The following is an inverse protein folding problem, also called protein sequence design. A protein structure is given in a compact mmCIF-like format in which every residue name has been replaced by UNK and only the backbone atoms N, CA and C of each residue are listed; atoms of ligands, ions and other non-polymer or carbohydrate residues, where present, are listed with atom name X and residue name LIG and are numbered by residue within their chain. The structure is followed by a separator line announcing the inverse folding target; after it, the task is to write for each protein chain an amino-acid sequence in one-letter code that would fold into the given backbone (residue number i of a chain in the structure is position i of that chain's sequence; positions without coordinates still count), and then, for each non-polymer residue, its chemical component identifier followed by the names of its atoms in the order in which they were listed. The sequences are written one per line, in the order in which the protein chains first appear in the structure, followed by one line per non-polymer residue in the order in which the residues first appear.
data_IF_791475944714
#
_entry.id   IF_791475944714
#
_cell.length_a   1.000
_cell.length_b   1.000
_cell.length_c   1.000
_cell.angle_alpha   90.00
_cell.angle_beta   90.00
_cell.angle_gamma   90.00
#
_symmetry.space_group_name_H-M   'P 1'
#
loop_
_entity.id
_entity.type
_entity.pdbx_description
1 polymer ?
#
# COMPACT_ATOMS: atom_id res chain seq x y z
N UNK A 1 -30.85 26.05 18.47
CA UNK A 1 -30.38 26.87 17.00
C UNK A 1 -29.69 25.60 16.61
N UNK A 2 -30.04 24.59 15.46
CA UNK A 2 -29.17 22.86 15.19
C UNK A 2 -28.44 23.73 13.87
N UNK A 3 -27.25 24.14 14.10
CA UNK A 3 -26.35 24.63 12.66
C UNK A 3 -26.52 23.55 12.01
N UNK A 4 -27.10 23.65 10.48
CA UNK A 4 -26.68 22.40 9.28
C UNK A 4 -25.57 23.12 8.75
N UNK A 5 -24.51 22.34 8.98
CA UNK A 5 -23.39 22.69 8.19
C UNK A 5 -23.41 22.05 6.30
N UNK A 6 -22.50 23.15 6.06
CA UNK A 6 -22.22 23.02 4.21
C UNK A 6 -22.18 21.29 3.93
N UNK A 7 -22.47 20.76 3.06
CA UNK A 7 -22.39 19.66 2.68
C UNK A 7 -21.42 19.74 1.64
N UNK A 8 -20.15 19.39 1.86
CA UNK A 8 -19.32 19.60 0.21
C UNK A 8 -19.88 18.63 -0.97
N UNK A 9 -20.29 19.46 -1.57
CA UNK A 9 -20.77 19.17 -3.11
C UNK A 9 -19.56 19.07 -4.12
N UNK A 10 -19.19 17.49 -4.49
CA UNK A 10 -17.47 17.55 -4.96
C UNK A 10 -18.08 17.87 -6.38
N UNK A 11 -17.78 18.93 -7.05
CA UNK A 11 -18.35 19.13 -8.55
C UNK A 11 -17.04 18.71 -9.46
N UNK A 12 -17.98 17.54 -10.19
CA UNK A 12 -16.97 17.06 -11.52
C UNK A 12 -16.29 18.16 -12.14
N UNK A 13 -14.59 18.21 -11.92
CA UNK A 13 -13.86 18.31 -12.50
C UNK A 13 -13.08 17.24 -13.61
N UNK A 14 -13.67 17.57 -14.61
CA UNK A 14 -12.54 17.04 -16.14
C UNK A 14 -12.23 16.00 -15.89
N UNK A 15 -12.86 15.26 -16.96
CA UNK A 15 -12.26 14.15 -17.65
C UNK A 15 -11.22 14.56 -18.75
N UNK A 16 -10.07 14.51 -18.04
CA UNK A 16 -9.29 14.18 -19.37
C UNK A 16 -7.98 13.89 -18.83
N UNK A 17 -7.49 12.62 -18.31
CA UNK A 17 -6.00 12.27 -18.45
C UNK A 17 -6.36 10.69 -18.17
N UNK A 18 -5.68 9.71 -19.92
CA UNK A 18 -5.91 8.43 -20.04
C UNK A 18 -6.59 7.64 -19.39
N UNK A 19 -6.62 6.28 -19.64
CA UNK A 19 -6.80 5.41 -19.11
C UNK A 19 -6.46 4.97 -17.59
N UNK A 20 -6.53 4.85 -16.83
CA UNK A 20 -6.14 4.55 -15.54
C UNK A 20 -5.98 3.14 -16.00
N UNK A 21 -4.50 2.85 -16.15
CA UNK A 21 -4.31 1.39 -16.34
C UNK A 21 -4.74 0.36 -15.36
N UNK A 22 -6.00 -0.16 -15.37
CA UNK A 22 -6.25 -1.36 -14.76
C UNK A 22 -5.95 -1.43 -12.87
N UNK A 23 -5.55 -0.46 -12.16
CA UNK A 23 -6.07 -0.40 -10.73
C UNK A 23 -7.56 -1.14 -10.52
N UNK A 24 -7.60 -1.88 -10.71
CA UNK A 24 -8.32 -3.27 -10.59
C UNK A 24 -9.82 -2.59 -9.12
N UNK A 25 -10.60 -2.32 -9.72
CA UNK A 25 -11.87 -1.15 -9.12
C UNK A 25 -12.67 -2.63 -8.39
N UNK A 26 -11.59 -3.40 -7.25
CA UNK A 26 -12.06 -4.23 -6.39
C UNK A 26 -12.13 -3.51 -5.47
N UNK A 27 -13.87 -3.59 -4.98
CA UNK A 27 -14.29 -2.45 -4.18
C UNK A 27 -13.23 -2.29 -2.54
N UNK A 28 -14.09 -1.57 -1.29
CA UNK A 28 -12.74 -0.96 -0.48
C UNK A 28 -12.29 -2.23 -0.05
N UNK A 29 -10.58 -2.02 -0.37
CA UNK A 29 -9.40 -3.23 0.24
C UNK A 29 -9.82 -3.03 1.44
N UNK A 30 -9.79 -4.19 1.85
CA UNK A 30 -9.50 -4.38 3.58
C UNK A 30 -8.22 -3.91 4.16
N UNK A 31 -8.49 -3.16 5.06
CA UNK A 31 -7.12 -3.06 6.18
C UNK A 31 -6.24 -3.94 5.80
N UNK A 32 -5.83 -5.09 5.60
CA UNK A 32 -4.78 -6.29 5.52
C UNK A 32 -4.42 -6.02 4.25
N UNK A 33 -5.01 -6.18 3.03
CA UNK A 33 -5.28 -6.20 1.76
C UNK A 33 -4.29 -4.71 1.70
N UNK A 34 -4.62 -3.32 2.01
CA UNK A 34 -3.79 -2.11 1.74
C UNK A 34 -2.90 -2.26 2.21
N UNK A 35 -2.54 -2.64 3.44
CA UNK A 35 -1.70 -3.03 4.59
C UNK A 35 -0.54 -3.77 3.47
N UNK A 36 -0.97 -5.19 3.06
CA UNK A 36 0.02 -6.14 1.84
C UNK A 36 0.63 -5.39 0.90
N UNK A 37 -0.45 -4.42 0.88
CA UNK A 37 0.14 -4.05 -1.13
C UNK A 37 1.34 -2.60 -1.02
N UNK A 38 0.99 -2.01 0.80
CA UNK A 38 1.82 -1.35 0.82
C UNK A 38 3.24 -1.51 1.14
N UNK A 39 3.44 -3.11 1.72
CA UNK A 39 4.53 -3.53 2.47
C UNK A 39 5.14 -4.27 1.51
N UNK A 40 4.49 -5.08 0.25
CA UNK A 40 5.07 -5.28 -1.09
C UNK A 40 5.74 -4.09 -1.78
N UNK A 41 4.95 -3.00 -1.82
CA UNK A 41 5.74 -1.27 -2.57
C UNK A 41 6.79 -1.08 -1.96
N UNK A 42 7.22 -1.07 -0.70
CA UNK A 42 8.15 -1.08 -0.11
C UNK A 42 9.21 -1.88 -0.62
N UNK A 43 8.97 -3.01 -0.46
CA UNK A 43 9.78 -4.13 -0.26
C UNK A 43 10.76 -4.32 -1.58
N UNK A 44 9.74 -4.07 -2.79
CA UNK A 44 10.23 -3.67 -4.13
C UNK A 44 11.17 -2.52 -4.29
N UNK A 45 10.91 -1.62 -3.55
CA UNK A 45 11.51 0.01 -3.50
C UNK A 45 13.32 -0.56 -3.19
N UNK A 46 13.18 -1.22 -2.06
CA UNK A 46 14.34 -1.75 -0.74
C UNK A 46 14.86 -2.83 -1.68
N UNK A 47 14.42 -3.46 -3.48
CA UNK A 47 15.18 -4.78 -3.60
C UNK A 47 15.08 -5.87 -2.73
N UNK A 48 14.36 -6.03 -1.61
CA UNK A 48 14.04 -6.92 -1.14
C UNK A 48 14.79 -6.88 0.35
N UNK A 49 15.28 -6.23 0.23
CA UNK A 49 16.11 -5.64 1.43
C UNK A 49 15.23 -5.63 3.17
N UNK A 50 15.01 -6.56 3.73
CA UNK A 50 14.27 -6.10 5.38
C UNK A 50 14.34 -5.57 6.02
N UNK A 51 16.06 -5.33 6.45
CA UNK A 51 16.65 -4.71 7.35
C UNK A 51 17.87 -3.87 7.12
N UNK A 52 18.42 -3.17 8.19
CA UNK A 52 19.42 -1.75 7.90
C UNK A 52 18.40 -0.63 7.22
N UNK A 53 19.16 0.61 7.75
CA UNK A 53 18.80 2.20 7.32
C UNK A 53 18.31 2.08 6.26
N UNK A 54 18.29 1.33 5.49
CA UNK A 54 17.53 1.87 3.64
C UNK A 54 16.83 0.22 3.95
N UNK A 55 16.58 -0.36 4.48
CA UNK A 55 15.90 -1.91 4.49
C UNK A 55 13.89 -1.02 5.02
N UNK A 56 13.25 -1.93 4.19
CA UNK A 56 12.08 -1.98 4.38
C UNK A 56 11.57 -1.58 5.69
N UNK A 57 11.39 -2.08 6.33
CA UNK A 57 11.46 -1.65 8.09
C UNK A 57 11.68 -0.42 8.72
N UNK A 58 12.90 0.35 8.13
CA UNK A 58 13.12 1.63 8.88
C UNK A 58 12.20 2.00 7.92
N UNK A 59 12.43 1.90 6.34
CA UNK A 59 11.31 2.78 5.89
C UNK A 59 9.87 2.99 6.14
N UNK A 60 9.23 2.03 6.15
CA UNK A 60 7.91 1.92 6.95
C UNK A 60 7.80 2.45 8.45
N UNK A 61 9.17 2.59 8.71
CA UNK A 61 9.12 3.00 10.37
C UNK A 61 8.73 2.16 11.45
N UNK A 62 8.82 0.63 11.32
CA UNK A 62 8.75 -0.51 12.05
C UNK A 62 9.49 -0.94 12.60
N UNK A 63 9.94 -1.71 14.09
CA UNK A 63 10.92 -2.84 14.12
C UNK A 63 11.25 -3.78 12.87
N UNK A 64 11.97 -4.56 12.62
CA UNK A 64 12.34 -5.66 11.98
C UNK A 64 11.07 -6.44 11.58
N UNK A 65 11.44 -7.07 13.52
CA UNK A 65 10.61 -8.21 13.85
C UNK A 65 9.33 -8.01 13.35
N UNK A 66 8.78 -6.93 13.99
CA UNK A 66 7.43 -6.44 13.33
C UNK A 66 7.00 -6.67 11.95
N UNK A 67 7.86 -5.99 10.99
CA UNK A 67 7.31 -6.27 9.99
C UNK A 67 7.72 -7.86 9.65
N UNK A 68 8.55 -8.57 9.82
CA UNK A 68 8.66 -10.31 9.64
C UNK A 68 6.92 -10.83 10.20
N UNK A 69 6.86 -10.51 10.78
CA UNK A 69 5.32 -10.96 11.93
C UNK A 69 4.21 -10.77 10.55
N UNK A 70 4.52 -9.68 10.37
CA UNK A 70 3.38 -8.72 9.46
C UNK A 70 3.30 -9.49 8.03
N UNK A 71 4.68 -10.23 7.93
CA UNK A 71 4.88 -10.50 6.11
C UNK A 71 4.34 -11.87 6.46
N UNK A 72 4.72 -12.49 7.04
CA UNK A 72 4.16 -14.17 7.78
C UNK A 72 2.88 -13.93 7.86
N UNK A 73 2.20 -13.17 8.47
CA UNK A 73 0.41 -12.64 8.63
C UNK A 73 -0.19 -12.79 7.42
N UNK A 74 0.72 -11.60 6.53
CA UNK A 74 0.10 -11.32 5.21
C UNK A 74 0.72 -12.21 3.95
N UNK A 75 1.35 -13.12 4.61
CA UNK A 75 1.39 -14.26 3.25
C UNK A 75 2.72 -13.58 2.59
N UNK A 76 2.85 -12.44 2.45
CA UNK A 76 4.15 -11.80 1.86
C UNK A 76 5.59 -12.64 1.97
N UNK A 77 6.08 -13.10 1.01
CA UNK A 77 7.11 -14.48 0.75
C UNK A 77 7.58 -13.71 -0.61
N UNK A 78 8.94 -13.74 -0.25
CA UNK A 78 10.08 -13.10 -1.92
C UNK A 78 10.12 -14.46 -2.44
N UNK A 79 9.29 -14.41 -3.36
CA UNK A 79 9.63 -15.39 -4.19
C UNK A 79 11.13 -15.20 -5.15
N UNK A 80 11.42 -16.51 -4.97
CA UNK A 80 12.48 -16.79 -5.43
C UNK A 80 13.05 -16.84 -7.28
N UNK A 81 11.63 -16.83 -7.70
CA UNK A 81 11.73 -17.28 -9.11
C UNK A 81 12.29 -15.83 -9.85
N UNK A 82 13.61 -16.31 -10.67
CA UNK A 82 14.12 -15.28 -11.84
C UNK A 82 13.46 -14.67 -12.26
N UNK A 83 13.87 -13.31 -12.32
CA UNK A 83 12.92 -12.70 -13.74
C UNK A 83 13.45 -13.07 -14.72
N UNK A 84 12.75 -13.61 -15.68
CA UNK A 84 13.33 -14.24 -16.60
C UNK A 84 14.37 -13.05 -17.83
#
# INVERSE_FOLDING_TARGET
ILAQGPVLTIEELGSDAAPPSDRSAKGPKTLAEAERAHILDVLHHTHWIVAGTNGAAARLGMKRSTLQHRMKKLGIKKSSKPRP
#
